data_IF_129671716390
#
_entry.id   IF_129671716390
#
_cell.length_a   1.000
_cell.length_b   1.000
_cell.length_c   1.000
_cell.angle_alpha   90.00
_cell.angle_beta   90.00
_cell.angle_gamma   90.00
#
_symmetry.space_group_name_H-M   'P 1'
#
loop_
_entity.id
_entity.type
_entity.pdbx_description
1 polymer ?
#
# COMPACT_ATOMS: atom_id res chain seq x y z
N UNK A 1 -4.53 38.88 -11.20
CA UNK A 1 -4.21 37.79 -13.15
C UNK A 1 -4.19 36.27 -12.56
N UNK A 2 -5.01 36.11 -12.63
CA UNK A 2 -4.70 34.37 -13.05
C UNK A 2 -3.72 34.09 -13.60
N UNK A 3 -2.82 32.83 -12.94
CA UNK A 3 -1.78 32.37 -14.35
C UNK A 3 -2.72 31.31 -15.22
N UNK A 4 -1.78 31.46 -16.47
CA UNK A 4 -2.02 30.66 -17.73
C UNK A 4 -2.13 28.86 -17.23
N UNK A 5 -2.85 27.96 -18.09
CA UNK A 5 -2.35 26.61 -18.33
C UNK A 5 -1.09 26.51 -17.86
N UNK A 6 -0.45 26.69 -19.45
CA UNK A 6 1.39 26.51 -18.89
C UNK A 6 2.14 26.94 -17.91
N UNK A 7 1.46 28.25 -17.41
CA UNK A 7 2.09 28.83 -16.19
C UNK A 7 2.24 27.84 -15.18
N UNK A 8 0.50 27.66 -14.81
CA UNK A 8 0.17 26.53 -13.89
C UNK A 8 0.98 25.54 -13.97
N UNK A 9 0.64 24.34 -15.10
CA UNK A 9 1.81 23.31 -15.41
C UNK A 9 3.59 23.54 -15.03
N UNK A 10 3.97 24.15 -15.59
CA UNK A 10 5.69 24.54 -15.12
C UNK A 10 5.47 24.82 -13.36
N UNK A 11 4.38 25.43 -13.09
CA UNK A 11 4.47 25.65 -11.24
C UNK A 11 4.55 24.28 -10.87
N UNK A 12 3.39 23.63 -11.00
CA UNK A 12 3.44 22.41 -10.51
C UNK A 12 4.40 21.35 -10.41
N UNK A 13 4.54 21.48 -12.02
CA UNK A 13 5.88 20.24 -12.10
C UNK A 13 7.33 21.09 -11.50
N UNK A 14 7.55 22.28 -10.56
CA UNK A 14 8.63 22.27 -9.58
C UNK A 14 8.03 22.37 -8.69
N UNK A 15 6.66 22.86 -8.05
CA UNK A 15 6.31 22.65 -6.56
C UNK A 15 6.08 21.58 -5.87
N UNK A 16 5.47 20.68 -7.01
CA UNK A 16 4.46 19.82 -6.05
C UNK A 16 5.96 18.43 -5.91
N UNK A 17 6.86 18.16 -6.33
CA UNK A 17 7.64 17.45 -6.23
C UNK A 17 9.08 17.76 -5.06
N UNK A 18 8.94 18.91 -5.19
CA UNK A 18 9.62 19.85 -3.73
C UNK A 18 8.77 19.36 -2.83
N UNK A 19 7.07 19.74 -2.68
CA UNK A 19 6.82 19.48 -1.67
C UNK A 19 6.47 17.92 -0.98
N UNK A 20 6.19 16.75 -2.08
CA UNK A 20 6.28 14.92 -1.51
C UNK A 20 7.87 15.01 -1.04
N UNK A 21 9.40 15.64 -1.63
CA UNK A 21 10.14 15.46 -1.30
C UNK A 21 10.19 15.83 0.62
N UNK A 22 10.27 17.26 0.66
CA UNK A 22 9.97 17.84 2.32
C UNK A 22 9.45 16.86 2.87
N UNK A 23 7.60 16.60 2.74
CA UNK A 23 7.11 16.16 3.47
C UNK A 23 7.81 14.83 3.86
N UNK A 24 8.05 14.30 2.47
CA UNK A 24 8.51 12.78 2.53
C UNK A 24 9.58 12.42 3.04
N UNK A 25 10.91 13.06 3.76
CA UNK A 25 11.89 13.23 4.33
C UNK A 25 10.84 13.22 5.98
N UNK A 26 10.21 13.84 6.09
CA UNK A 26 9.76 13.83 7.45
C UNK A 26 9.21 12.93 7.73
N UNK A 27 8.08 12.03 7.06
CA UNK A 27 7.46 10.58 7.16
C UNK A 27 8.68 9.67 7.33
N UNK A 28 10.04 9.83 6.17
CA UNK A 28 11.28 8.73 6.40
C UNK A 28 11.61 8.76 7.81
N UNK A 29 12.18 10.10 8.46
CA UNK A 29 12.46 10.55 9.59
C UNK A 29 11.59 9.85 10.94
N UNK A 30 10.41 10.17 10.86
CA UNK A 30 9.19 9.43 11.60
C UNK A 30 9.59 7.92 12.12
N UNK A 31 9.77 7.31 10.48
CA UNK A 31 9.55 5.65 10.21
C UNK A 31 10.88 5.62 11.10
N UNK A 32 11.84 6.03 10.71
CA UNK A 32 12.91 5.81 11.56
C UNK A 32 12.95 6.03 13.55
N UNK A 33 12.22 6.65 13.77
CA UNK A 33 12.44 6.51 15.16
C UNK A 33 11.55 5.53 15.76
N UNK A 34 9.90 5.36 14.69
CA UNK A 34 9.04 4.53 15.02
C UNK A 34 10.11 2.89 14.66
N UNK A 35 10.60 2.88 13.94
CA UNK A 35 11.55 1.27 13.88
C UNK A 35 12.49 0.96 15.24
N UNK A 36 13.26 2.27 15.80
CA UNK A 36 13.71 1.81 16.58
C UNK A 36 13.30 1.93 18.31
N UNK A 37 12.11 2.53 18.00
CA UNK A 37 11.41 2.28 19.54
C UNK A 37 10.65 1.31 19.20
N UNK A 38 10.20 0.68 18.12
CA UNK A 38 9.27 -0.53 18.17
C UNK A 38 10.59 -2.06 18.55
N UNK A 39 11.56 -1.76 18.19
CA UNK A 39 12.61 -2.82 18.32
C UNK A 39 12.99 -2.65 19.42
N UNK A 40 13.64 -1.85 20.09
CA UNK A 40 13.64 -1.54 21.57
C UNK A 40 12.86 -2.10 22.60
N UNK A 41 11.53 -2.71 22.12
CA UNK A 41 10.26 -3.23 22.85
C UNK A 41 10.38 -4.54 22.77
N UNK A 42 11.66 -5.59 22.05
CA UNK A 42 12.52 -6.74 22.16
C UNK A 42 13.27 -6.94 22.74
N UNK A 43 13.66 -7.62 23.47
CA UNK A 43 15.05 -8.10 23.81
C UNK A 43 15.75 -9.00 23.01
N UNK A 44 16.89 -7.90 22.02
CA UNK A 44 17.35 -8.82 20.54
C UNK A 44 18.75 -8.86 21.27
N UNK A 45 19.57 -9.78 20.51
CA UNK A 45 21.18 -10.12 20.89
C UNK A 45 21.83 -9.57 20.01
N UNK A 46 21.15 -8.54 18.88
CA UNK A 46 21.92 -7.79 17.75
C UNK A 46 21.49 -6.40 17.92
N UNK A 47 22.78 -5.82 17.74
CA UNK A 47 22.55 -4.49 17.81
C UNK A 47 21.92 -3.65 16.15
N UNK A 48 21.35 -2.86 15.78
CA UNK A 48 20.94 -2.16 14.70
C UNK A 48 20.52 -0.77 15.41
N UNK A 49 20.49 0.24 14.23
CA UNK A 49 20.12 1.34 14.47
C UNK A 49 19.36 1.54 12.79
N UNK A 50 18.15 2.13 12.58
CA UNK A 50 17.08 2.13 11.83
C UNK A 50 17.61 3.59 11.11
N UNK A 51 17.93 3.44 9.43
CA UNK A 51 18.48 4.63 9.05
C UNK A 51 17.53 5.12 7.57
N UNK A 52 17.46 6.41 7.28
CA UNK A 52 16.87 6.28 6.13
C UNK A 52 17.78 6.18 4.72
N UNK A 53 16.74 5.59 3.83
CA UNK A 53 17.62 4.62 2.40
C UNK A 53 17.19 5.89 2.08
N UNK A 54 18.05 5.78 0.97
CA UNK A 54 18.09 6.70 -0.36
C UNK A 54 16.73 6.42 -1.02
N UNK A 55 15.88 7.36 -0.84
CA UNK A 55 14.74 7.57 -1.45
C UNK A 55 14.33 8.79 -2.74
N UNK A 56 14.20 8.40 -4.15
CA UNK A 56 13.64 9.57 -4.99
C UNK A 56 11.91 8.89 -5.37
N UNK A 57 11.50 9.81 -5.35
CA UNK A 57 10.33 9.68 -5.94
C UNK A 57 9.94 11.23 -6.78
N UNK A 58 10.50 11.67 -7.08
CA UNK A 58 10.97 12.68 -8.23
C UNK A 58 10.44 12.63 -9.67
N UNK A 59 10.48 11.42 -10.05
CA UNK A 59 9.95 10.87 -11.41
C UNK A 59 8.34 10.82 -11.12
N UNK A 60 7.82 9.84 -10.30
CA UNK A 60 6.45 9.43 -9.89
C UNK A 60 5.89 10.84 -9.26
N UNK A 61 6.37 11.68 -9.27
CA UNK A 61 5.36 13.29 -8.28
C UNK A 61 5.25 13.75 -9.88
N UNK A 62 6.40 13.69 -10.81
CA UNK A 62 5.90 14.66 -12.42
C UNK A 62 5.64 13.48 -12.86
N UNK A 63 5.03 12.61 -12.96
CA UNK A 63 3.82 11.69 -13.01
C UNK A 63 2.75 12.12 -12.85
N UNK A 64 2.67 12.43 -11.76
CA UNK A 64 1.21 12.51 -11.02
C UNK A 64 0.47 13.84 -11.39
N UNK A 65 1.60 14.94 -11.95
CA UNK A 65 1.13 16.21 -12.15
C UNK A 65 0.49 15.90 -13.27
N UNK A 66 1.84 15.50 -14.67
CA UNK A 66 0.95 15.03 -15.90
C UNK A 66 -0.24 14.24 -16.02
N UNK A 67 -0.79 13.26 -15.55
CA UNK A 67 -1.80 12.60 -15.59
C UNK A 67 -2.96 13.29 -14.81
N UNK A 68 -2.61 14.19 -13.70
CA UNK A 68 -3.72 14.77 -13.43
C UNK A 68 -4.19 16.24 -14.32
N UNK A 69 -3.11 16.72 -14.29
CA UNK A 69 -3.33 18.01 -15.78
C UNK A 69 -4.48 17.45 -16.76
N UNK A 70 -3.50 15.98 -17.30
CA UNK A 70 -4.56 15.26 -18.77
C UNK A 70 -5.88 15.25 -18.16
N UNK A 71 -6.21 14.21 -16.78
CA UNK A 71 -7.29 13.75 -16.66
C UNK A 71 -8.46 14.57 -15.79
N UNK A 72 -8.13 16.01 -15.65
CA UNK A 72 -9.15 16.76 -14.23
C UNK A 72 -9.75 17.81 -15.67
N UNK A 73 -11.03 17.96 -15.17
CA UNK A 73 -11.33 18.98 -16.36
C UNK A 73 -11.49 20.65 -15.99
N UNK A 74 -11.08 20.70 -14.64
CA UNK A 74 -10.76 22.10 -13.86
C UNK A 74 -9.83 21.79 -12.72
N UNK A 75 -9.60 23.06 -12.63
CA UNK A 75 -8.31 23.20 -11.82
C UNK A 75 -8.67 23.13 -10.14
N UNK A 76 -9.80 22.55 -9.91
CA UNK A 76 -10.48 22.45 -8.37
C UNK A 76 -10.38 20.75 -8.25
N UNK A 77 -10.49 20.46 -9.54
CA UNK A 77 -10.28 19.22 -9.90
C UNK A 77 -8.81 18.18 -9.63
N UNK A 78 -7.72 18.81 -10.54
CA UNK A 78 -6.25 19.29 -10.38
C UNK A 78 -6.04 19.22 -9.25
N UNK A 79 -6.40 20.09 -8.05
CA UNK A 79 -5.64 20.59 -6.52
C UNK A 79 -6.65 19.40 -5.33
N UNK A 80 -7.58 18.67 -6.03
CA UNK A 80 -8.49 17.64 -5.31
C UNK A 80 -7.42 16.70 -5.28
N UNK A 81 -7.09 16.14 -6.48
CA UNK A 81 -6.51 14.78 -6.90
C UNK A 81 -4.92 15.10 -6.72
N UNK A 82 -4.40 15.95 -7.17
CA UNK A 82 -2.82 16.35 -6.37
C UNK A 82 -2.77 16.15 -4.99
N UNK A 83 -3.97 16.88 -3.71
CA UNK A 83 -4.04 16.62 -2.53
C UNK A 83 -3.81 14.79 -2.02
N UNK A 84 -5.00 14.43 -2.85
CA UNK A 84 -4.73 13.36 -2.36
C UNK A 84 -3.72 11.83 -2.48
N UNK A 85 -3.00 12.49 -4.12
CA UNK A 85 -1.47 11.75 -4.38
C UNK A 85 -0.66 12.27 -3.43
N UNK A 86 -0.24 13.61 -2.85
CA UNK A 86 0.24 13.92 -2.08
C UNK A 86 0.54 13.08 -0.73
N UNK A 87 -0.20 12.59 0.00
CA UNK A 87 -0.52 11.99 0.91
C UNK A 87 0.04 10.55 0.82
N UNK A 88 -0.21 9.84 -0.53
CA UNK A 88 -0.15 8.93 -0.75
C UNK A 88 2.08 8.43 -1.03
N UNK A 89 2.08 9.66 -1.97
CA UNK A 89 3.36 9.92 -2.53
C UNK A 89 4.22 10.00 -0.55
N UNK A 90 4.01 11.17 0.16
CA UNK A 90 4.36 11.12 1.24
C UNK A 90 4.28 9.64 2.44
N UNK A 91 3.51 9.13 2.44
CA UNK A 91 3.58 7.43 3.04
C UNK A 91 4.38 6.42 2.62
N UNK A 92 4.69 6.64 1.09
CA UNK A 92 5.49 5.94 0.35
C UNK A 92 6.93 6.10 1.44
N UNK A 93 7.25 7.24 1.55
CA UNK A 93 8.74 7.47 1.75
C UNK A 93 9.01 6.78 3.35
N UNK A 94 7.69 6.82 4.20
CA UNK A 94 7.52 6.00 5.43
C UNK A 94 7.61 4.25 5.28
N UNK A 95 7.16 4.13 4.47
CA UNK A 95 7.18 2.38 4.10
C UNK A 95 8.17 2.60 2.96
N UNK A 96 8.76 2.71 2.58
CA UNK A 96 10.19 2.81 1.67
C UNK A 96 11.12 2.59 3.35
N UNK A 97 11.38 3.61 4.19
CA UNK A 97 12.31 3.39 5.09
C UNK A 97 12.24 2.52 6.54
N UNK A 98 10.48 2.05 6.35
CA UNK A 98 10.52 0.79 7.04
C UNK A 98 10.97 -0.50 6.96
N UNK A 99 10.61 -0.70 5.57
CA UNK A 99 11.18 -1.23 4.90
C UNK A 99 12.38 -2.05 5.04
N UNK A 100 12.90 -1.01 3.99
CA UNK A 100 14.73 -1.49 3.94
C UNK A 100 15.05 -1.54 5.21
N UNK A 101 15.13 -0.87 6.55
CA UNK A 101 15.15 -1.24 7.99
C UNK A 101 14.68 -2.30 8.06
N UNK A 102 13.48 -3.34 7.83
CA UNK A 102 13.26 -4.53 8.27
C UNK A 102 13.96 -5.76 7.20
N UNK A 103 14.50 -4.99 6.20
CA UNK A 103 15.02 -6.05 5.45
C UNK A 103 16.90 -5.97 5.90
N UNK A 104 17.23 -4.93 6.61
CA UNK A 104 19.04 -5.26 6.91
C UNK A 104 18.63 -5.40 8.09
N UNK A 105 18.05 -5.11 9.12
CA UNK A 105 17.95 -5.45 10.27
C UNK A 105 18.37 -7.20 10.54
N UNK A 106 19.44 -6.83 11.32
CA UNK A 106 20.36 -8.93 11.20
C UNK A 106 19.54 -9.74 11.98
N UNK A 107 18.22 -9.10 12.62
CA UNK A 107 17.20 -9.63 13.36
C UNK A 107 16.58 -10.38 12.52
N UNK A 108 16.37 -9.84 11.73
CA UNK A 108 15.20 -10.71 10.33
C UNK A 108 13.48 -10.74 11.01
N UNK A 109 12.68 -9.51 11.17
CA UNK A 109 11.99 -9.71 11.86
C UNK A 109 11.09 -10.07 10.46
N UNK A 110 10.02 -10.27 10.93
CA UNK A 110 8.79 -10.75 9.87
C UNK A 110 8.13 -9.10 9.98
N UNK A 111 7.49 -9.07 9.26
CA UNK A 111 6.66 -7.59 9.20
C UNK A 111 4.88 -7.91 8.71
N UNK A 112 3.98 -6.65 9.00
CA UNK A 112 2.94 -6.78 8.65
C UNK A 112 2.34 -5.63 7.89
N UNK A 113 1.20 -5.20 7.60
CA UNK A 113 0.81 -4.02 7.15
C UNK A 113 -0.82 -4.04 8.62
N UNK A 114 -0.53 -3.45 8.87
CA UNK A 114 -1.85 -2.56 9.94
C UNK A 114 -2.82 -1.98 9.85
N UNK A 115 -4.00 -2.81 9.51
CA UNK A 115 -5.29 -1.78 9.21
C UNK A 115 -5.32 -1.13 10.52
N UNK A 116 -5.94 0.21 10.62
CA UNK A 116 -6.22 1.28 11.30
C UNK A 116 -8.02 1.48 11.17
N UNK A 117 -8.75 2.65 11.87
CA UNK A 117 -9.88 2.84 12.03
C UNK A 117 -9.75 3.38 10.60
N UNK A 118 -11.69 3.11 10.05
CA UNK A 118 -11.89 3.69 8.85
C UNK A 118 -10.47 2.67 7.67
N UNK A 119 -9.65 1.98 7.80
CA UNK A 119 -9.10 1.24 7.03
C UNK A 119 -10.29 0.18 5.68
N UNK A 120 -10.09 0.43 4.40
CA UNK A 120 -11.07 -0.77 3.55
C UNK A 120 -11.03 -2.12 3.79
N UNK A 121 -11.51 -2.64 2.52
CA UNK A 121 -12.00 -4.49 3.00
C UNK A 121 -10.55 -4.82 2.51
N UNK A 122 -10.20 -4.19 1.67
CA UNK A 122 -8.36 -4.58 0.73
C UNK A 122 -7.72 -4.59 1.84
N UNK A 123 -7.12 -3.44 2.63
CA UNK A 123 -6.42 -3.49 3.88
C UNK A 123 -6.75 -4.56 4.96
N UNK A 124 -7.88 -4.43 5.59
CA UNK A 124 -8.78 -5.93 6.48
C UNK A 124 -7.78 -6.88 5.63
N UNK A 125 -8.42 -7.21 4.38
CA UNK A 125 -7.61 -8.64 4.08
C UNK A 125 -6.16 -8.64 4.03
N UNK A 126 -5.47 -7.83 3.57
CA UNK A 126 -4.14 -7.99 3.96
C UNK A 126 -3.81 -7.47 5.39
N UNK A 127 -4.38 -7.22 6.44
CA UNK A 127 -3.85 -7.55 7.28
C UNK A 127 -4.42 -8.69 8.01
N UNK A 128 -5.28 -9.50 7.32
CA UNK A 128 -5.61 -10.56 7.78
C UNK A 128 -4.67 -11.98 7.67
N UNK A 129 -3.30 -11.11 6.56
CA UNK A 129 -2.35 -12.43 6.84
C UNK A 129 -1.37 -11.90 7.86
N UNK A 130 -1.10 -10.92 8.96
CA UNK A 130 -0.30 -10.41 9.76
C UNK A 130 0.92 -10.71 9.16
N UNK A 131 1.77 -11.21 10.27
CA UNK A 131 3.21 -11.28 10.25
C UNK A 131 3.77 -12.40 8.86
N UNK A 132 3.02 -12.51 8.14
CA UNK A 132 3.73 -13.40 6.74
C UNK A 132 4.96 -12.47 5.99
N UNK A 133 5.11 -11.75 5.55
CA UNK A 133 5.86 -10.39 5.18
C UNK A 133 7.29 -10.81 5.05
N UNK A 134 8.41 -11.16 4.24
CA UNK A 134 9.48 -11.43 4.27
C UNK A 134 10.05 -10.86 2.54
N UNK A 135 11.00 -10.21 2.38
CA UNK A 135 11.79 -9.65 1.69
C UNK A 135 11.06 -8.98 0.17
N UNK A 136 9.69 -9.48 -0.06
CA UNK A 136 9.18 -9.10 -1.57
C UNK A 136 7.31 -9.26 -1.84
N UNK A 137 7.21 -8.73 -0.05
CA UNK A 137 5.51 -9.25 -0.02
C UNK A 137 4.74 -8.07 0.21
N UNK A 138 5.26 -6.60 0.02
CA UNK A 138 3.61 -6.09 0.53
C UNK A 138 3.86 -4.52 0.07
N UNK A 139 5.17 -4.16 0.33
CA UNK A 139 5.05 -2.31 -0.56
C UNK A 139 4.09 -2.35 -1.86
N UNK A 140 3.49 -3.46 -2.46
CA UNK A 140 2.34 -3.35 -3.41
C UNK A 140 1.37 -2.93 -2.77
N UNK A 141 0.91 -1.58 -3.04
CA UNK A 141 -0.21 -1.26 -3.48
C UNK A 141 -0.68 -0.50 -2.04
N UNK A 142 -0.20 0.55 -1.63
CA UNK A 142 -0.71 1.74 -0.78
C UNK A 142 -1.85 1.96 -2.23
N UNK A 143 -2.95 2.38 -1.72
CA UNK A 143 -4.03 3.26 -2.53
C UNK A 143 -4.20 4.76 -2.00
N UNK A 144 -4.82 5.04 -2.38
CA UNK A 144 -4.74 6.79 -2.22
C UNK A 144 -5.60 6.70 -0.61
N UNK A 145 -5.31 7.43 0.08
CA UNK A 145 -5.96 7.20 1.35
C UNK A 145 -5.80 5.84 2.11
N UNK A 146 -4.67 5.35 1.87
CA UNK A 146 -4.58 4.11 2.77
C UNK A 146 -4.25 4.25 4.20
N UNK A 147 -5.16 3.81 4.69
CA UNK A 147 -5.05 4.27 6.97
C UNK A 147 -3.83 2.98 6.90
N UNK A 148 -2.79 1.81 6.57
CA UNK A 148 -2.39 1.28 7.08
C UNK A 148 -1.32 1.04 8.02
N UNK A 149 -0.08 0.36 8.77
CA UNK A 149 1.19 1.48 8.83
C UNK A 149 1.57 -0.11 9.11
N UNK A 150 2.47 -0.32 8.36
CA UNK A 150 3.59 -1.08 8.44
C UNK A 150 4.60 -0.88 10.18
N UNK A 151 4.39 -2.63 10.20
CA UNK A 151 4.96 -3.00 11.68
C UNK A 151 5.91 -4.31 11.53
N UNK A 152 6.90 -4.43 12.39
CA UNK A 152 7.57 -5.22 12.42
C UNK A 152 6.92 -6.60 13.53
N UNK A 153 7.44 -7.78 13.36
CA UNK A 153 7.37 -9.21 15.01
C UNK A 153 9.07 -9.74 14.42
N UNK A 154 9.27 -9.39 15.43
CA UNK A 154 10.84 -10.26 15.88
C UNK A 154 10.64 -11.35 16.89
N UNK A 155 9.66 -12.15 16.88
CA UNK A 155 9.53 -13.39 17.42
C UNK A 155 9.30 -12.96 18.68
N UNK A 156 7.94 -13.45 19.30
CA UNK A 156 7.74 -13.53 20.66
C UNK A 156 7.24 -12.27 20.85
N UNK A 157 6.51 -11.55 20.34
CA UNK A 157 5.41 -10.50 20.11
C UNK A 157 4.11 -10.18 21.35
N UNK A 158 4.41 -9.44 21.86
CA UNK A 158 3.60 -8.78 22.95
C UNK A 158 2.21 -8.61 22.10
N UNK A 159 2.35 -8.82 21.00
CA UNK A 159 0.90 -8.32 19.79
C UNK A 159 1.12 -6.60 19.94
N UNK A 160 0.41 -6.08 19.20
CA UNK A 160 -0.10 -4.81 18.61
C UNK A 160 -1.18 -4.51 18.82
N UNK A 161 -1.42 -3.11 19.86
CA UNK A 161 -2.15 -2.63 20.07
C UNK A 161 -3.31 -2.53 19.23
N UNK A 162 -4.88 -2.31 19.16
CA UNK A 162 -6.09 -2.21 18.32
C UNK A 162 -5.35 -3.80 17.19
N UNK A 163 -4.72 -4.26 17.12
CA UNK A 163 -4.61 -5.08 15.93
C UNK A 163 -5.21 -6.27 16.44
N UNK A 164 -6.07 -7.23 15.50
CA UNK A 164 -6.75 -8.57 16.14
C UNK A 164 -6.68 -9.32 14.75
N UNK A 165 -5.76 -9.76 14.16
CA UNK A 165 -5.26 -10.71 13.36
C UNK A 165 -6.72 -11.72 12.62
N UNK A 166 -6.90 -12.52 14.50
CA UNK A 166 -7.52 -13.58 14.28
C UNK A 166 -9.24 -13.03 14.18
N UNK A 167 -9.41 -11.93 14.14
CA UNK A 167 -10.62 -11.02 13.89
C UNK A 167 -10.98 -11.05 12.25
N UNK A 168 -9.52 -10.32 12.06
CA UNK A 168 -9.76 -9.73 10.22
C UNK A 168 -9.72 -11.43 9.39
N UNK A 169 -9.12 -12.44 10.04
CA UNK A 169 -8.98 -13.77 9.63
C UNK A 169 -10.60 -14.65 9.22
N UNK A 170 -11.51 -14.39 10.29
CA UNK A 170 -12.34 -14.64 10.60
C UNK A 170 -13.76 -13.98 9.39
N UNK A 171 -13.35 -12.45 9.29
CA UNK A 171 -13.73 -11.72 8.40
C UNK A 171 -13.41 -12.30 6.97
N UNK A 172 -12.45 -12.52 6.75
CA UNK A 172 -11.66 -13.61 5.09
C UNK A 172 -12.65 -14.14 4.78
N UNK A 173 -12.37 -15.51 5.95
CA UNK A 173 -12.57 -16.61 5.79
C UNK A 173 -14.44 -16.72 5.64
N UNK A 174 -15.21 -16.45 6.16
CA UNK A 174 -16.88 -15.74 5.95
C UNK A 174 -16.72 -14.84 5.03
N UNK A 175 -16.12 -14.13 4.28
CA UNK A 175 -16.41 -13.99 3.05
C UNK A 175 -16.22 -14.41 2.11
N UNK A 176 -15.07 -15.04 2.05
CA UNK A 176 -14.49 -16.49 1.01
C UNK A 176 -15.09 -17.63 0.72
N UNK A 177 -15.92 -17.98 1.73
CA UNK A 177 -16.81 -19.33 2.01
C UNK A 177 -18.24 -19.34 1.07
N UNK A 178 -18.65 -17.22 1.36
CA UNK A 178 -19.61 -17.19 0.91
C UNK A 178 -19.64 -16.78 -0.66
N UNK A 179 -18.39 -16.71 -1.34
CA UNK A 179 -18.32 -16.21 -2.73
C UNK A 179 -17.73 -17.32 -3.46
N UNK A 180 -17.08 -18.19 -3.03
CA UNK A 180 -16.16 -19.38 -3.47
C UNK A 180 -16.77 -19.95 -4.88
N UNK A 181 -17.50 -20.67 -4.47
CA UNK A 181 -18.40 -21.85 -5.16
C UNK A 181 -18.84 -21.05 -6.24
N UNK A 182 -19.72 -19.83 -6.53
CA UNK A 182 -20.42 -18.66 -7.35
C UNK A 182 -18.81 -18.20 -8.27
N UNK A 183 -17.75 -17.76 -7.50
CA UNK A 183 -16.17 -17.15 -8.20
C UNK A 183 -15.96 -18.25 -9.04
N UNK A 184 -16.08 -19.54 -8.73
CA UNK A 184 -15.43 -20.66 -9.72
C UNK A 184 -15.84 -21.18 -10.67
N UNK A 185 -17.74 -20.67 -10.84
CA UNK A 185 -18.63 -21.13 -11.72
C UNK A 185 -18.50 -19.98 -12.57
N UNK A 186 -18.67 -18.67 -12.20
CA UNK A 186 -18.38 -17.21 -12.94
C UNK A 186 -17.06 -17.47 -13.58
N UNK A 187 -15.64 -17.55 -12.87
CA UNK A 187 -14.69 -18.07 -13.62
C UNK A 187 -14.39 -19.18 -14.88
N UNK A 188 -14.72 -20.05 -14.65
CA UNK A 188 -14.88 -21.18 -15.52
C UNK A 188 -15.91 -20.55 -17.13
N UNK A 189 -17.00 -19.95 -16.48
CA UNK A 189 -17.74 -19.38 -17.78
C UNK A 189 -17.18 -18.01 -18.70
N UNK A 190 -16.18 -17.57 -18.21
CA UNK A 190 -15.41 -16.15 -18.52
C UNK A 190 -14.64 -16.74 -19.82
N UNK A 191 -14.76 -15.86 -20.85
CA UNK A 191 -13.94 -16.11 -21.86
C UNK A 191 -12.68 -15.05 -21.94
N UNK A 192 -11.67 -15.69 -22.48
CA UNK A 192 -10.24 -15.58 -22.03
C UNK A 192 -10.05 -14.07 -21.99
N UNK A 193 -11.01 -12.82 -23.15
CA UNK A 193 -10.42 -11.78 -22.78
C UNK A 193 -10.96 -11.18 -21.43
N UNK A 194 -12.05 -11.89 -21.10
CA UNK A 194 -12.30 -11.46 -19.67
C UNK A 194 -11.34 -11.69 -18.62
N UNK A 195 -11.25 -12.59 -18.52
CA UNK A 195 -10.09 -12.97 -18.10
C UNK A 195 -8.87 -11.98 -17.77
N UNK A 196 -8.57 -11.51 -18.57
CA UNK A 196 -6.78 -10.67 -19.27
C UNK A 196 -6.82 -9.56 -18.12
N UNK A 197 -8.52 -9.16 -17.41
CA UNK A 197 -8.80 -8.23 -16.48
C UNK A 197 -8.17 -8.84 -15.14
N UNK A 198 -7.73 -9.37 -14.87
CA UNK A 198 -7.22 -10.70 -13.70
C UNK A 198 -6.15 -11.20 -14.02
N UNK A 199 -5.22 -10.52 -14.52
CA UNK A 199 -3.70 -10.24 -14.90
C UNK A 199 -3.03 -10.07 -13.16
N UNK A 200 -1.91 -10.83 -13.15
CA UNK A 200 -0.84 -10.60 -11.73
C UNK A 200 0.10 -9.71 -12.13
N UNK A 201 0.45 -8.52 -12.08
CA UNK A 201 1.90 -8.05 -12.47
C UNK A 201 2.59 -7.57 -11.12
N UNK A 202 3.38 -8.03 -10.92
CA UNK A 202 4.52 -7.65 -9.67
C UNK A 202 5.05 -6.93 -9.58
N UNK A 203 5.47 -5.19 -9.52
CA UNK A 203 6.76 -5.02 -9.32
C UNK A 203 7.91 -5.02 -8.37
N UNK A 204 8.62 -5.77 -8.83
CA UNK A 204 10.15 -6.07 -7.85
C UNK A 204 10.33 -4.64 -7.36
N UNK A 205 11.86 -4.59 -6.24
CA UNK A 205 12.68 -3.75 -5.61
C UNK A 205 13.20 -3.39 -6.41
N UNK A 206 14.18 -3.81 -7.34
CA UNK A 206 14.30 -3.10 -8.58
C UNK A 206 14.06 -2.35 -9.77
N UNK A 207 12.14 -2.57 -9.77
CA UNK A 207 11.56 -1.63 -10.70
C UNK A 207 10.88 -2.80 -11.69
N UNK A 208 11.21 -3.86 -11.48
CA UNK A 208 11.08 -4.87 -12.87
C UNK A 208 9.64 -5.41 -12.70
N UNK A 209 9.26 -5.73 -13.75
CA UNK A 209 7.43 -5.88 -13.67
C UNK A 209 7.79 -7.79 -14.03
N UNK A 210 7.76 -8.26 -12.79
CA UNK A 210 7.67 -9.61 -12.71
C UNK A 210 6.22 -10.44 -12.72
N UNK A 211 5.61 -11.31 -13.52
CA UNK A 211 4.03 -12.00 -13.30
C UNK A 211 3.74 -11.71 -14.80
N UNK A 212 2.93 -12.68 -15.26
CA UNK A 212 2.29 -12.87 -16.92
C UNK A 212 1.67 -11.92 -17.13
N UNK A 213 0.90 -11.96 -18.10
CA UNK A 213 0.10 -11.50 -18.27
C UNK A 213 -0.70 -12.99 -18.55
N UNK A 214 -0.66 -13.87 -17.42
CA UNK A 214 -1.83 -14.76 -17.64
C UNK A 214 -2.94 -14.38 -16.48
N UNK A 215 -3.95 -14.57 -16.92
CA UNK A 215 -4.91 -14.72 -15.73
C UNK A 215 -4.76 -15.60 -14.50
N UNK A 216 -5.37 -14.38 -13.52
CA UNK A 216 -5.24 -15.56 -12.30
C UNK A 216 -6.81 -15.64 -11.45
N UNK A 217 -7.25 -16.69 -11.03
CA UNK A 217 -8.16 -16.83 -10.59
C UNK A 217 -7.99 -16.29 -9.61
N UNK A 218 -6.86 -16.64 -8.87
CA UNK A 218 -6.64 -16.24 -7.30
C UNK A 218 -6.78 -14.78 -7.28
N UNK A 219 -6.52 -13.84 -8.13
CA UNK A 219 -6.22 -12.37 -8.62
C UNK A 219 -8.18 -12.25 -8.19
N UNK A 220 -8.77 -13.08 -9.54
CA UNK A 220 -10.27 -13.01 -9.71
C UNK A 220 -11.22 -13.31 -8.12
N UNK A 221 -10.79 -14.36 -7.74
CA UNK A 221 -11.49 -14.15 -5.81
C UNK A 221 -11.17 -13.53 -5.12
N UNK A 222 -10.05 -13.00 -4.95
CA UNK A 222 -9.69 -11.57 -4.22
C UNK A 222 -10.60 -10.57 -4.29
N UNK A 223 -10.77 -10.15 -5.50
CA UNK A 223 -11.47 -9.17 -5.72
C UNK A 223 -13.30 -9.56 -5.56
N UNK A 224 -13.50 -10.57 -5.61
CA UNK A 224 -14.97 -11.16 -4.91
C UNK A 224 -14.68 -11.20 -3.04
N UNK A 225 -13.68 -11.88 -2.67
CA UNK A 225 -13.75 -11.58 -1.14
C UNK A 225 -13.65 -10.27 -0.62
N UNK A 226 -12.70 -9.08 -1.32
CA UNK A 226 -12.64 -7.89 -1.25
C UNK A 226 -14.10 -6.84 -1.01
N UNK A 227 -14.80 -6.94 -2.32
CA UNK A 227 -15.97 -6.79 -2.50
C UNK A 227 -17.27 -7.20 -1.69
N UNK A 228 -17.33 -8.35 -1.23
CA UNK A 228 -17.79 -9.30 0.40
C UNK A 228 -17.61 -8.67 1.42
N UNK A 229 -16.40 -8.54 1.70
CA UNK A 229 -16.15 -7.73 2.90
C UNK A 229 -16.21 -6.61 3.25
N UNK A 230 -16.50 -5.94 2.08
CA UNK A 230 -17.04 -4.19 2.49
C UNK A 230 -18.29 -4.22 2.22
N UNK A 231 -19.08 -5.14 1.73
CA UNK A 231 -20.46 -5.17 2.15
C UNK A 231 -21.12 -5.52 3.09
N UNK A 232 -19.87 -6.75 3.90
CA UNK A 232 -20.78 -7.25 5.00
C UNK A 232 -20.19 -6.07 6.35
N UNK A 233 -18.93 -5.52 6.26
CA UNK A 233 -18.88 -4.47 7.41
C UNK A 233 -19.33 -2.83 7.03
N UNK A 234 -20.26 -3.01 6.14
CA UNK A 234 -20.49 -1.26 5.27
C UNK A 234 -19.29 -0.30 5.46
N UNK A 235 -18.05 -0.59 4.51
CA UNK A 235 -17.27 0.14 4.44
C UNK A 235 -16.85 -0.10 2.82
N UNK A 236 -15.45 1.17 2.53
CA UNK A 236 -14.92 1.03 1.48
C UNK A 236 -14.15 -0.19 0.81
N UNK A 237 -14.97 0.01 -0.17
CA UNK A 237 -14.04 -1.65 -1.06
C UNK A 237 -12.76 -1.47 -1.47
N UNK A 238 -11.76 -0.45 -2.18
CA UNK A 238 -11.01 0.03 -2.91
C UNK A 238 -9.89 -1.54 -3.14
N UNK A 239 -10.46 -1.55 -4.22
CA UNK A 239 -9.77 -2.68 -5.45
C UNK A 239 -8.54 -2.73 -6.23
N UNK A 240 -7.44 -3.32 -5.94
CA UNK A 240 -6.35 -3.12 -6.96
C UNK A 240 -6.25 -4.52 -8.08
#
# INVERSE_FOLDING_TARGET
VGMTDTQTQAYLLQQYPALVKAYGNLAAAAAVEYYNDLRATYDLDSDYTATIPEINKHYQAIGDVNRTLEEADDITQVQSNLSALSGRRVMEYADDTFTDNALRDPAHPRWALIPHAGACAWCLLIGSNGFVYSEDGVLASRHTHCKCTPTVDFGNSPGVQGFNQKKLQRYYSTARASVEDEARTQWAAMSPEERKKYTRTRTTRDGRKVGGNTPSYDAYLRNKIVSRMAKQLHIAEHKH
#
